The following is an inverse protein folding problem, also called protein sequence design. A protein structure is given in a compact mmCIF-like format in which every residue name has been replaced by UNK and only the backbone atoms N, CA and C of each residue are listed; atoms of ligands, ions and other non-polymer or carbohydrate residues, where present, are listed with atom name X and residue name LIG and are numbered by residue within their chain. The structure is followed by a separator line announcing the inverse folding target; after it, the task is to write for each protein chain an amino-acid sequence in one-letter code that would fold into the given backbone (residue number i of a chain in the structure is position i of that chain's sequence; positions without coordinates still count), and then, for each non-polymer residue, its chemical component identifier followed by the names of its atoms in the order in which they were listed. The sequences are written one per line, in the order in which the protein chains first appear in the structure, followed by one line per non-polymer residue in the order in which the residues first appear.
data_IF_338005052860
#
_entry.id   IF_338005052860
#
_cell.length_a   1.000
_cell.length_b   1.000
_cell.length_c   1.000
_cell.angle_alpha   90.00
_cell.angle_beta   90.00
_cell.angle_gamma   90.00
#
_symmetry.space_group_name_H-M   'P 1'
#
loop_
_entity.id
_entity.type
_entity.pdbx_description
1 polymer ?
#
# COMPACT_ATOMS: atom_id res chain seq x y z
N UNK A 1 1.01 6.39 34.28
CA UNK A 1 0.60 7.48 33.23
C UNK A 1 1.26 7.02 32.01
N UNK A 2 0.08 6.89 31.31
CA UNK A 2 0.12 7.03 29.52
C UNK A 2 0.34 8.33 29.09
N UNK A 3 1.25 8.47 28.72
CA UNK A 3 1.74 9.70 27.86
C UNK A 3 0.76 9.61 26.70
N UNK A 4 -0.54 10.69 26.34
CA UNK A 4 -0.80 10.47 24.79
C UNK A 4 -0.08 11.04 24.12
N UNK A 5 0.68 10.25 23.26
CA UNK A 5 1.17 11.51 22.16
C UNK A 5 0.27 11.65 21.30
N UNK A 6 -0.28 12.72 21.57
CA UNK A 6 -1.34 13.10 20.20
C UNK A 6 -0.15 13.59 18.61
N UNK A 7 0.16 12.34 18.31
CA UNK A 7 0.30 12.46 16.94
C UNK A 7 -0.84 12.96 15.72
N UNK A 8 -0.70 14.31 15.43
CA UNK A 8 -1.14 15.27 14.91
C UNK A 8 -1.32 14.68 13.20
N UNK A 9 -3.00 14.15 12.99
CA UNK A 9 -2.95 13.98 11.65
C UNK A 9 -2.07 14.43 10.73
N UNK A 10 -0.82 14.09 10.16
CA UNK A 10 -0.60 14.81 9.13
C UNK A 10 -1.06 14.50 7.87
N UNK A 11 -1.99 15.58 7.82
CA UNK A 11 -2.48 15.79 6.69
C UNK A 11 -1.05 16.14 5.39
N UNK A 12 -0.76 15.13 4.67
CA UNK A 12 0.41 15.31 4.00
C UNK A 12 -0.49 16.42 3.00
N UNK A 13 -0.40 17.19 2.82
CA UNK A 13 -1.07 18.69 1.85
C UNK A 13 -0.01 18.49 0.80
N UNK A 14 0.11 17.85 -0.30
CA UNK A 14 0.48 17.67 -1.27
C UNK A 14 2.44 17.57 -1.32
N UNK A 15 2.18 15.86 -2.23
CA UNK A 15 3.00 16.19 -3.09
C UNK A 15 3.03 15.51 -4.37
N UNK A 16 2.50 17.30 -5.14
CA UNK A 16 2.69 17.24 -6.36
C UNK A 16 3.64 16.99 -7.33
N UNK A 17 5.02 16.43 -6.40
CA UNK A 17 6.58 16.59 -7.41
C UNK A 17 7.56 14.92 -7.31
N UNK A 18 6.80 14.26 -6.39
CA UNK A 18 7.30 12.95 -6.43
C UNK A 18 7.14 12.21 -7.36
N UNK A 19 7.72 11.12 -8.17
CA UNK A 19 7.09 9.95 -8.72
C UNK A 19 6.13 9.24 -8.42
N UNK A 20 5.55 8.31 -8.79
CA UNK A 20 4.46 7.73 -8.33
C UNK A 20 5.13 6.58 -8.04
N UNK A 21 5.88 5.61 -8.36
CA UNK A 21 7.24 4.99 -7.39
C UNK A 21 7.20 5.08 -6.13
N UNK A 22 7.59 6.16 -5.45
CA UNK A 22 7.79 6.70 -4.31
C UNK A 22 6.44 6.96 -3.33
N UNK A 23 5.39 7.48 -3.86
CA UNK A 23 4.62 7.99 -3.14
C UNK A 23 3.49 6.63 -3.08
N UNK A 24 3.57 5.68 -3.98
CA UNK A 24 2.69 4.54 -3.21
C UNK A 24 3.80 3.25 -2.48
N UNK A 25 5.20 3.90 -2.83
CA UNK A 25 5.90 2.64 -1.57
C UNK A 25 5.89 3.53 -0.73
N UNK A 26 6.12 4.61 -0.19
CA UNK A 26 5.73 5.37 0.90
C UNK A 26 4.03 4.86 1.54
N UNK A 27 3.17 5.01 0.94
CA UNK A 27 1.83 4.82 1.31
C UNK A 27 1.38 3.52 2.11
N UNK A 28 2.40 2.59 1.01
CA UNK A 28 2.10 1.03 1.31
C UNK A 28 3.06 1.05 2.78
N UNK A 29 4.42 1.53 2.50
CA UNK A 29 5.17 0.94 3.79
C UNK A 29 4.83 2.05 5.29
N UNK A 30 3.76 2.87 5.14
CA UNK A 30 3.64 4.04 6.51
C UNK A 30 1.99 2.97 6.76
N UNK A 31 1.22 1.75 6.05
CA UNK A 31 0.31 1.09 6.37
C UNK A 31 1.04 -0.03 6.97
N UNK A 32 2.18 -0.60 6.34
CA UNK A 32 2.79 -1.87 7.03
C UNK A 32 2.82 -1.80 8.19
N UNK A 33 3.65 0.01 8.79
CA UNK A 33 4.33 -0.08 10.04
C UNK A 33 3.60 0.46 10.94
N UNK A 34 2.06 1.13 10.43
CA UNK A 34 1.22 1.83 11.77
C UNK A 34 -0.42 1.14 11.91
N UNK A 35 -0.22 0.31 10.65
CA UNK A 35 -1.85 -0.44 10.82
C UNK A 35 -2.59 -0.75 12.29
N UNK A 36 -1.46 -1.18 12.95
CA UNK A 36 -2.19 -2.11 14.37
C UNK A 36 -2.55 -0.81 15.15
N UNK A 37 -2.29 0.06 15.52
CA UNK A 37 -2.75 1.23 15.98
C UNK A 37 -3.71 2.51 15.66
N UNK A 38 -4.12 1.61 14.15
CA UNK A 38 -5.20 2.70 13.52
C UNK A 38 -6.48 2.82 14.13
N UNK A 39 -7.11 4.12 13.72
CA UNK A 39 -8.15 3.59 14.30
C UNK A 39 -9.24 3.31 12.63
N UNK A 40 -10.25 2.90 12.33
CA UNK A 40 -10.99 3.03 11.44
C UNK A 40 -10.96 3.92 10.28
N UNK A 41 -10.92 5.39 11.01
CA UNK A 41 -11.12 6.71 10.29
C UNK A 41 -9.64 6.73 9.46
N UNK A 42 -8.52 6.83 10.26
CA UNK A 42 -7.50 6.56 9.73
C UNK A 42 -6.88 5.37 8.26
N UNK A 43 -7.50 4.07 8.87
CA UNK A 43 -7.60 3.12 7.51
C UNK A 43 -8.67 3.82 6.78
N UNK A 44 -9.90 4.50 6.68
CA UNK A 44 -10.45 5.15 5.94
C UNK A 44 -9.80 5.84 4.80
N UNK A 45 -9.07 6.66 5.33
CA UNK A 45 -8.19 7.94 4.83
C UNK A 45 -7.06 7.11 4.04
N UNK A 46 -6.10 6.02 4.58
CA UNK A 46 -5.09 5.65 3.94
C UNK A 46 -5.56 4.43 2.77
N UNK A 47 -7.25 4.01 3.10
CA UNK A 47 -7.57 3.37 1.76
C UNK A 47 -7.94 4.31 0.48
N UNK A 48 -8.56 5.82 0.51
CA UNK A 48 -8.72 6.38 0.06
C UNK A 48 -7.47 7.21 -0.82
N UNK A 49 -6.58 7.20 0.10
CA UNK A 49 -4.93 7.56 -0.75
C UNK A 49 -4.09 6.74 -1.83
N UNK A 50 -4.50 5.17 -0.91
CA UNK A 50 -4.37 4.12 -2.17
C UNK A 50 -4.62 3.82 -3.12
N UNK A 51 -6.13 4.16 -3.27
CA UNK A 51 -7.07 3.79 -4.18
C UNK A 51 -6.86 4.94 -5.84
N UNK A 52 -6.28 6.56 -4.97
CA UNK A 52 -6.23 7.57 -5.86
C UNK A 52 -5.32 7.40 -6.69
N UNK A 53 -3.81 6.56 -5.41
CA UNK A 53 -2.23 6.25 -6.59
C UNK A 53 -2.90 4.93 -7.58
N UNK A 54 -3.44 4.06 -7.11
CA UNK A 54 -3.70 3.26 -8.12
C UNK A 54 -4.62 3.46 -8.90
N UNK A 55 -5.76 4.63 -9.43
CA UNK A 55 -6.19 5.17 -10.50
C UNK A 55 -5.33 6.01 -11.39
N UNK A 56 -4.29 6.43 -10.59
CA UNK A 56 -2.94 7.60 -11.18
C UNK A 56 -2.84 6.51 -12.27
N UNK A 57 -1.87 5.17 -11.10
CA UNK A 57 -1.00 4.03 -12.35
C UNK A 57 -1.82 3.68 -13.35
N UNK A 58 -3.17 3.14 -13.09
CA UNK A 58 -4.14 2.87 -14.23
C UNK A 58 -4.14 3.58 -15.30
N UNK A 59 -4.57 4.71 -15.02
CA UNK A 59 -4.95 6.11 -16.11
C UNK A 59 -3.46 6.19 -17.12
N UNK A 60 -2.45 6.22 -16.31
CA UNK A 60 -0.60 6.55 -16.77
C UNK A 60 -0.13 5.31 -17.37
N UNK A 61 -0.44 4.22 -17.22
CA UNK A 61 0.17 2.84 -17.28
C UNK A 61 0.99 2.88 -18.52
N UNK A 62 0.55 3.22 -19.38
CA UNK A 62 1.52 3.15 -20.51
C UNK A 62 2.39 4.21 -20.78
N UNK A 63 3.08 5.26 -19.60
CA UNK A 63 3.61 6.28 -19.81
C UNK A 63 4.81 5.47 -18.51
N UNK A 64 5.08 4.27 -18.00
CA UNK A 64 5.77 3.93 -16.90
C UNK A 64 6.40 2.81 -18.05
N UNK A 65 8.00 3.39 -17.46
CA UNK A 65 9.20 2.47 -17.76
C UNK A 65 8.79 0.94 -17.15
N UNK A 66 8.84 -0.39 -17.88
CA UNK A 66 9.27 -1.49 -17.16
C UNK A 66 9.64 -1.29 -15.57
N UNK A 67 10.48 -0.71 -15.49
CA UNK A 67 11.66 -0.66 -14.10
C UNK A 67 10.51 0.22 -12.69
N UNK A 68 9.64 0.72 -13.26
CA UNK A 68 8.44 1.65 -12.48
C UNK A 68 7.33 1.10 -12.69
N UNK A 69 7.25 0.15 -13.52
CA UNK A 69 5.88 -0.34 -13.67
C UNK A 69 6.13 -2.16 -12.35
N UNK A 70 7.08 -2.46 -12.69
CA UNK A 70 7.73 -3.66 -11.53
C UNK A 70 7.89 -3.14 -9.99
N UNK A 71 8.31 -2.13 -10.14
CA UNK A 71 8.31 -1.40 -8.53
C UNK A 71 6.84 -1.29 -7.76
N UNK A 72 5.85 -0.10 -8.85
CA UNK A 72 4.27 -0.01 -8.64
C UNK A 72 3.68 -1.65 -7.99
N UNK A 73 3.97 -2.60 -9.44
CA UNK A 73 3.37 -3.57 -8.83
C UNK A 73 3.93 -4.53 -7.69
N UNK A 74 5.02 -4.41 -7.58
CA UNK A 74 5.63 -4.99 -6.06
C UNK A 74 4.98 -4.32 -4.74
N UNK A 75 4.64 -2.83 -4.65
CA UNK A 75 4.08 -2.21 -3.77
C UNK A 75 2.94 -2.62 -3.18
N UNK A 76 1.89 -2.37 -4.48
CA UNK A 76 0.78 -3.49 -4.54
C UNK A 76 0.85 -4.40 -4.28
N UNK A 77 1.52 -5.81 -4.59
CA UNK A 77 1.53 -6.69 -4.07
C UNK A 77 1.61 -6.73 -2.61
N UNK A 78 2.91 -6.11 -2.20
CA UNK A 78 2.99 -5.74 -0.57
C UNK A 78 1.45 -5.54 0.79
N UNK A 79 0.81 -4.62 -0.19
CA UNK A 79 -0.44 -4.67 0.56
C UNK A 79 -1.23 -4.95 0.91
N UNK A 80 -1.56 -6.06 -0.85
CA UNK A 80 -2.23 -7.26 -0.68
C UNK A 80 -2.30 -8.17 0.18
N UNK A 81 -0.88 -8.40 0.30
CA UNK A 81 -0.39 -9.37 0.94
C UNK A 81 -0.62 -9.06 2.38
N UNK A 82 -0.31 -8.03 3.01
CA UNK A 82 -1.00 -7.34 4.21
C UNK A 82 -2.30 -7.53 4.48
N UNK A 83 -2.91 -6.61 3.81
CA UNK A 83 -4.62 -6.99 3.79
C UNK A 83 -5.29 -8.59 4.32
N UNK A 84 -4.92 -8.95 3.30
CA UNK A 84 -4.99 -10.78 3.16
C UNK A 84 -4.64 -11.24 4.93
N UNK A 85 -3.34 -11.17 5.33
CA UNK A 85 -3.12 -11.40 6.29
C UNK A 85 -2.97 -11.22 7.49
N UNK A 86 -3.72 -10.04 8.00
CA UNK A 86 -3.93 -9.20 8.69
C UNK A 86 -5.93 -9.24 8.75
N UNK A 87 -6.35 -10.15 8.08
CA UNK A 87 -7.88 -10.50 7.93
C UNK A 87 -8.76 -9.40 7.77
N UNK A 88 -8.21 -8.25 7.15
CA UNK A 88 -8.79 -6.78 7.04
C UNK A 88 -10.25 -6.79 5.65
N UNK A 89 -11.34 -7.59 6.33
CA UNK A 89 -11.76 -8.07 5.39
C UNK A 89 -12.87 -6.89 4.64
N UNK A 90 -12.76 -5.85 5.21
CA UNK A 90 -13.70 -4.11 4.36
C UNK A 90 -12.39 -4.19 3.45
N UNK A 91 -11.19 -4.31 3.01
CA UNK A 91 -10.38 -3.52 1.96
C UNK A 91 -9.84 -4.72 1.47
N UNK A 92 -10.47 -5.95 1.10
CA UNK A 92 -10.06 -7.47 -0.06
C UNK A 92 -11.01 -7.20 -1.00
N UNK A 93 -11.24 -6.07 -1.97
CA UNK A 93 -12.11 -6.42 -2.97
C UNK A 93 -11.58 -6.34 -4.33
N UNK A 94 -10.45 -5.82 -4.52
CA UNK A 94 -9.71 -5.42 -5.27
C UNK A 94 -8.96 -6.82 -6.27
N UNK A 95 -8.93 -7.90 -6.24
CA UNK A 95 -7.94 -8.74 -6.09
C UNK A 95 -7.83 -10.43 -7.01
N UNK A 96 -9.10 -10.05 -7.81
CA UNK A 96 -9.18 -11.47 -8.99
C UNK A 96 -9.00 -11.63 -10.12
N UNK A 97 -9.13 -9.95 -10.83
CA UNK A 97 -8.61 -9.54 -12.03
C UNK A 97 -7.33 -9.44 -12.06
N UNK A 98 -6.17 -8.47 -11.61
CA UNK A 98 -4.97 -8.12 -11.10
C UNK A 98 -4.07 -9.22 -11.26
N UNK A 99 -4.09 -10.18 -10.12
CA UNK A 99 -3.32 -10.95 -9.51
C UNK A 99 -2.26 -12.02 -10.45
N UNK A 100 -3.01 -12.76 -11.47
CA UNK A 100 -2.80 -14.15 -12.41
C UNK A 100 -1.20 -13.94 -13.09
N UNK A 101 -0.84 -12.91 -13.39
CA UNK A 101 -0.09 -12.55 -14.51
C UNK A 101 1.22 -11.60 -14.54
N UNK A 102 1.37 -10.98 -13.31
CA UNK A 102 2.50 -10.61 -13.12
C UNK A 102 3.61 -10.78 -12.30
N UNK A 103 4.93 -11.28 -12.75
CA UNK A 103 5.50 -11.65 -11.48
C UNK A 103 6.08 -10.92 -10.28
N UNK A 104 6.18 -8.98 -10.22
CA UNK A 104 6.63 -8.43 -9.63
C UNK A 104 5.56 -8.17 -8.73
N UNK A 105 4.26 -8.78 -8.96
CA UNK A 105 3.12 -8.40 -7.89
C UNK A 105 3.03 -10.04 -6.87
N UNK A 106 3.04 -10.92 -7.51
CA UNK A 106 3.37 -12.12 -7.07
C UNK A 106 4.40 -12.06 -5.65
N UNK A 107 5.87 -11.59 -6.49
CA UNK A 107 6.95 -11.27 -5.32
C UNK A 107 6.31 -10.35 -3.97
N UNK A 108 5.60 -9.10 -4.17
CA UNK A 108 5.53 -8.10 -3.26
C UNK A 108 4.52 -9.14 -2.45
N UNK A 109 3.44 -9.84 -2.78
CA UNK A 109 2.60 -10.14 -2.13
C UNK A 109 3.40 -11.31 -1.14
N UNK A 110 4.03 -12.35 -1.66
CA UNK A 110 4.73 -13.16 -1.35
C UNK A 110 5.26 -12.84 0.15
N UNK A 111 6.16 -11.52 0.10
CA UNK A 111 7.00 -11.15 0.79
C UNK A 111 6.10 -10.51 1.76
N UNK A 112 4.98 -9.99 2.10
CA UNK A 112 3.88 -9.85 3.64
C UNK A 112 4.01 -10.97 4.15
N UNK A 113 4.19 -12.38 3.68
CA UNK A 113 4.39 -13.17 4.40
C UNK A 113 5.60 -14.28 5.18
N UNK A 114 6.91 -13.69 4.56
CA UNK A 114 7.76 -14.26 4.99
C UNK A 114 8.58 -13.37 5.78
N UNK A 115 8.00 -11.91 6.30
CA UNK A 115 8.88 -11.46 7.60
C UNK A 115 8.12 -11.65 8.70
N UNK A 116 7.86 -13.23 9.08
CA UNK A 116 7.35 -13.74 10.25
C UNK A 116 7.92 -15.14 10.64
N UNK A 117 8.90 -15.83 10.08
CA UNK A 117 9.57 -16.62 10.52
C UNK A 117 10.70 -16.66 11.18
N UNK A 118 11.01 -15.42 11.76
CA UNK A 118 11.68 -15.28 12.87
C UNK A 118 11.59 -14.15 13.57
N UNK A 119 10.65 -14.48 14.69
CA UNK A 119 10.37 -13.65 16.41
C UNK A 119 10.09 -14.74 17.00
#
# INVERSE_FOLDING_TARGET
MKIFIGIAPLLFIGSCTAPLTNRIEECVSDIETNHEEWSQEDWNLSQEEYNKLLKEYEENYDTYTQEEKSAIDRAIGRYNGMILKHGIEEFGNTIEEFGKRLPSLIEGFGSAFENNDSK
#
